data_IF_011265708081
#
_entry.id   IF_011265708081
#
_cell.length_a   1.000
_cell.length_b   1.000
_cell.length_c   1.000
_cell.angle_alpha   90.00
_cell.angle_beta   90.00
_cell.angle_gamma   90.00
#
_symmetry.space_group_name_H-M   'P 1'
#
loop_
_entity.id
_entity.type
_entity.pdbx_description
1 polymer ?
#
# COMPACT_ATOMS: atom_id res chain seq x y z
N UNK A 1 9.24 -21.65 4.37
CA UNK A 1 8.95 -21.17 5.13
C UNK A 1 7.71 -20.65 5.06
N UNK A 2 6.27 -21.28 6.13
CA UNK A 2 5.33 -20.48 5.73
C UNK A 2 5.03 -18.86 6.47
N UNK A 3 4.89 -18.28 5.52
CA UNK A 3 5.21 -16.38 6.50
C UNK A 3 3.45 -16.55 6.76
N UNK A 4 3.84 -15.30 7.94
CA UNK A 4 2.62 -15.24 9.16
C UNK A 4 1.36 -14.24 8.02
N UNK A 5 1.75 -13.68 7.09
CA UNK A 5 0.41 -12.99 6.31
C UNK A 5 -0.07 -14.84 5.66
N UNK A 6 0.54 -15.34 5.07
CA UNK A 6 -0.27 -16.34 4.67
C UNK A 6 -1.08 -17.39 5.59
N UNK A 7 -0.34 -17.48 6.51
CA UNK A 7 -1.16 -18.20 7.86
C UNK A 7 -2.87 -17.27 8.44
N UNK A 8 -2.29 -16.26 8.27
CA UNK A 8 -3.68 -15.38 8.45
C UNK A 8 -4.40 -15.08 7.46
N UNK A 9 -4.03 -15.25 5.74
CA UNK A 9 -5.04 -15.26 5.31
C UNK A 9 -5.87 -16.64 5.05
N UNK A 10 -5.08 -17.14 4.90
CA UNK A 10 -5.80 -19.07 5.42
C UNK A 10 -6.54 -19.31 6.14
N UNK A 11 -6.17 -18.71 7.59
CA UNK A 11 -7.21 -18.64 8.75
C UNK A 11 -8.54 -17.93 8.58
N UNK A 12 -8.32 -16.81 8.54
CA UNK A 12 -9.20 -15.96 7.59
C UNK A 12 -10.28 -16.66 6.26
N UNK A 13 -10.06 -17.15 5.42
CA UNK A 13 -10.90 -17.68 4.15
C UNK A 13 -10.96 -18.76 4.73
N UNK A 14 -11.29 -19.20 5.97
CA UNK A 14 -12.08 -20.37 6.76
C UNK A 14 -13.40 -20.00 7.59
N UNK A 15 -12.98 -18.98 7.66
CA UNK A 15 -14.31 -17.96 8.51
C UNK A 15 -14.97 -17.32 7.95
N UNK A 16 -14.22 -16.26 6.68
CA UNK A 16 -15.33 -16.03 6.20
C UNK A 16 -15.28 -15.73 4.73
N UNK A 17 -16.28 -15.17 4.45
CA UNK A 17 -16.63 -15.74 2.62
C UNK A 17 -15.44 -15.18 1.77
N UNK A 18 -14.56 -15.83 0.54
CA UNK A 18 -13.77 -15.00 0.33
C UNK A 18 -14.58 -14.57 -1.22
N UNK A 19 -14.40 -13.27 -1.79
CA UNK A 19 -15.29 -13.11 -2.96
C UNK A 19 -14.33 -12.91 -4.00
N UNK A 20 -12.98 -12.82 -4.17
CA UNK A 20 -12.00 -12.49 -5.45
C UNK A 20 -10.79 -13.55 -4.39
N UNK A 21 -10.39 -13.84 -5.33
CA UNK A 21 -9.13 -14.86 -4.81
C UNK A 21 -8.23 -15.27 -6.18
N UNK A 22 -7.10 -14.60 -6.33
CA UNK A 22 -6.55 -13.99 -7.34
C UNK A 22 -5.04 -14.44 -6.90
N UNK A 23 -3.68 -14.48 -7.66
CA UNK A 23 -2.69 -14.83 -7.80
C UNK A 23 -2.04 -13.40 -8.26
N UNK A 24 -0.51 -13.32 -7.74
CA UNK A 24 0.15 -12.10 -7.94
C UNK A 24 1.23 -12.97 -8.61
N UNK A 25 2.73 -12.38 -9.29
CA UNK A 25 3.42 -13.11 -10.35
C UNK A 25 4.02 -13.72 -9.82
N UNK A 26 4.26 -13.77 -7.71
CA UNK A 26 5.37 -14.95 -7.46
C UNK A 26 3.86 -15.75 -6.85
N UNK A 27 3.13 -15.72 -7.28
CA UNK A 27 2.19 -17.15 -6.79
C UNK A 27 0.94 -16.80 -5.47
N UNK A 28 1.47 -15.70 -4.20
CA UNK A 28 1.13 -15.14 -4.08
C UNK A 28 -0.41 -14.73 -3.53
N UNK A 29 -1.28 -15.18 -2.60
CA UNK A 29 -3.04 -14.85 -2.49
C UNK A 29 -2.99 -13.39 -2.65
N UNK A 30 -3.75 -12.85 -3.65
CA UNK A 30 -4.40 -11.20 -3.89
C UNK A 30 -5.70 -12.10 -3.33
N UNK A 31 -6.76 -11.32 -2.04
CA UNK A 31 -8.01 -11.95 -1.13
C UNK A 31 -8.81 -10.65 -1.18
N UNK A 32 -9.61 -10.67 -1.86
CA UNK A 32 -10.95 -10.13 -1.24
C UNK A 32 -11.63 -10.73 0.16
N UNK A 33 -12.26 -10.21 0.92
CA UNK A 33 -13.10 -11.24 2.26
C UNK A 33 -14.61 -10.50 2.42
N UNK A 34 -15.60 -11.03 2.27
CA UNK A 34 -16.65 -10.17 2.92
C UNK A 34 -16.92 -10.38 4.27
N UNK A 35 -16.79 -8.92 4.97
CA UNK A 35 -17.39 -8.93 6.03
C UNK A 35 -18.58 -8.42 6.36
N UNK A 36 -19.18 -7.98 7.66
CA UNK A 36 -20.53 -7.18 7.56
C UNK A 36 -21.74 -7.81 7.02
N UNK A 37 -22.74 -7.37 6.64
CA UNK A 37 -24.11 -7.87 6.74
C UNK A 37 -24.26 -7.85 5.08
N UNK A 38 -25.48 -7.58 4.68
CA UNK A 38 -25.71 -7.47 3.09
C UNK A 38 -26.61 -6.59 2.47
N UNK A 39 -26.56 -5.07 3.34
CA UNK A 39 -26.83 -4.04 2.64
C UNK A 39 -25.93 -3.46 1.31
N UNK A 40 -26.71 -2.67 0.59
CA UNK A 40 -25.62 -2.30 -0.73
C UNK A 40 -26.64 -0.25 -0.67
N UNK A 41 -24.91 0.28 -1.37
CA UNK A 41 -24.31 -0.14 -1.93
C UNK A 41 -23.17 -0.59 -1.18
N UNK A 42 -22.27 -1.45 -1.44
CA UNK A 42 -20.85 -2.04 -0.25
C UNK A 42 -19.82 -1.13 0.01
N UNK A 43 -19.07 -1.41 0.82
CA UNK A 43 -18.06 -0.65 1.09
C UNK A 43 -17.26 -1.28 1.08
N UNK A 44 -15.54 -1.09 -0.07
CA UNK A 44 -14.34 -1.03 -0.11
C UNK A 44 -13.53 -0.98 1.31
N UNK A 45 -12.74 -1.65 2.07
CA UNK A 45 -11.31 -1.15 2.45
C UNK A 45 -10.52 -2.08 1.63
N UNK A 46 -8.94 -1.45 1.90
CA UNK A 46 -8.09 -1.88 1.07
C UNK A 46 -6.93 -1.12 1.55
N UNK A 47 -5.58 -1.85 1.61
CA UNK A 47 -4.52 -1.45 1.95
C UNK A 47 -3.32 -2.03 0.94
N UNK A 48 -2.02 -2.14 1.58
CA UNK A 48 -0.41 -2.29 0.84
C UNK A 48 -0.51 -2.45 -0.62
N UNK A 49 -1.04 -1.14 -1.50
CA UNK A 49 -0.12 -0.75 -2.55
C UNK A 49 1.29 -0.13 -2.29
N UNK A 50 1.17 0.11 -1.46
CA UNK A 50 3.14 -0.03 -0.91
C UNK A 50 3.26 -0.92 0.43
N UNK A 51 3.91 -1.89 0.34
CA UNK A 51 4.11 -3.13 1.54
C UNK A 51 5.01 -2.41 2.48
N UNK A 52 5.82 -1.57 2.28
CA UNK A 52 6.74 -0.56 3.06
C UNK A 52 5.99 -0.14 3.97
N UNK A 53 4.33 -0.13 3.87
CA UNK A 53 3.20 0.73 4.24
C UNK A 53 2.33 -0.29 5.50
N UNK A 54 3.09 -1.12 6.19
CA UNK A 54 2.78 -2.14 6.56
C UNK A 54 1.35 -2.23 7.76
N UNK A 55 1.45 -0.99 8.47
CA UNK A 55 -0.13 -0.87 9.59
C UNK A 55 -1.21 -0.70 8.54
N UNK A 56 -1.51 -0.31 7.45
CA UNK A 56 -2.48 -0.50 6.45
C UNK A 56 -3.18 -1.69 6.16
N UNK A 57 -1.62 -3.02 6.13
CA UNK A 57 -2.11 -4.21 5.91
C UNK A 57 -2.58 -4.83 7.30
N UNK A 58 -2.17 -4.71 8.17
CA UNK A 58 -1.96 -5.20 9.51
C UNK A 58 -3.61 -5.29 10.30
N UNK A 59 -4.11 -3.50 9.80
CA UNK A 59 -5.24 -3.12 10.17
C UNK A 59 -6.44 -3.81 9.12
N UNK A 60 -6.11 -3.95 8.39
CA UNK A 60 -7.23 -4.29 7.53
C UNK A 60 -7.06 -5.93 7.76
N UNK A 61 -5.95 -6.90 7.61
CA UNK A 61 -6.68 -8.10 8.28
C UNK A 61 -7.32 -8.40 9.78
N UNK A 62 -7.05 -7.05 10.65
CA UNK A 62 -8.15 -7.57 11.69
C UNK A 62 -9.27 -7.06 11.60
N UNK A 63 -9.37 -5.90 10.79
CA UNK A 63 -10.87 -5.09 10.55
C UNK A 63 -11.80 -6.65 10.34
N UNK A 64 -11.28 -7.41 9.46
CA UNK A 64 -12.21 -8.26 8.84
C UNK A 64 -13.19 -9.15 9.91
N UNK A 65 -12.17 -8.80 11.51
CA UNK A 65 -12.43 -9.63 12.59
C UNK A 65 -13.54 -8.95 13.58
N UNK A 66 -13.52 -7.48 13.13
CA UNK A 66 -14.26 -6.48 13.55
C UNK A 66 -15.38 -5.76 13.32
N UNK A 67 -15.49 -6.08 11.82
CA UNK A 67 -16.82 -5.39 11.22
C UNK A 67 -17.79 -5.84 11.94
N UNK A 68 -18.95 -5.05 12.98
CA UNK A 68 -20.17 -5.64 12.81
C UNK A 68 -21.52 -4.40 12.54
N UNK A 69 -21.75 -4.45 10.96
CA UNK A 69 -22.16 -3.84 10.27
C UNK A 69 -23.58 -3.98 9.79
N UNK A 70 -24.63 -3.63 9.12
CA UNK A 70 -25.65 -4.13 8.12
C UNK A 70 -24.77 -4.56 6.54
N UNK A 71 -24.60 -3.40 7.02
CA UNK A 71 -23.54 -3.27 4.91
C UNK A 71 -22.64 -4.00 4.79
N UNK A 72 -22.79 -4.76 3.91
CA UNK A 72 -21.57 -4.86 3.11
C UNK A 72 -20.64 -4.55 3.08
N UNK A 73 -19.03 -5.43 3.53
CA UNK A 73 -17.84 -4.92 3.85
C UNK A 73 -17.27 -5.83 2.73
N UNK A 74 -16.44 -5.25 1.82
CA UNK A 74 -15.32 -5.84 1.13
C UNK A 74 -13.85 -5.47 2.33
N UNK A 75 -12.91 -6.23 1.94
CA UNK A 75 -12.01 -5.86 2.54
C UNK A 75 -10.93 -6.70 1.77
N UNK A 76 -9.70 -5.66 1.05
CA UNK A 76 -8.80 -6.55 0.81
C UNK A 76 -7.28 -6.33 0.93
N UNK A 77 -7.02 -6.68 1.74
CA UNK A 77 -5.70 -6.77 2.92
C UNK A 77 -4.66 -6.11 2.70
N UNK A 78 -4.10 -6.78 1.26
CA UNK A 78 -3.01 -6.47 0.52
C UNK A 78 -3.16 -6.36 -1.25
N UNK A 79 -2.79 -5.65 -1.67
CA UNK A 79 -2.72 -5.25 -3.13
C UNK A 79 -1.64 -5.98 -3.49
N UNK A 80 -0.40 -5.34 -2.75
CA UNK A 80 0.76 -6.39 -3.30
C UNK A 80 1.48 -7.26 -2.00
N UNK A 81 1.00 -8.62 -2.70
CA UNK A 81 1.13 -9.80 -1.04
C UNK A 81 2.98 -10.12 -1.18
N UNK A 82 3.64 -10.14 -2.70
CA UNK A 82 5.35 -9.94 -2.50
C UNK A 82 5.51 -8.76 -1.17
N UNK A 83 5.47 -7.88 -1.76
CA UNK A 83 5.83 -6.82 -1.09
C UNK A 83 5.84 -7.06 0.11
N UNK A 84 4.96 -7.41 0.78
CA UNK A 84 4.83 -8.46 2.30
C UNK A 84 5.70 -9.11 2.94
N UNK A 85 6.41 -10.02 1.68
CA UNK A 85 7.71 -10.54 2.05
C UNK A 85 9.22 -9.85 2.30
N UNK A 86 9.90 -9.93 2.86
CA UNK A 86 11.52 -9.79 3.29
C UNK A 86 12.09 -10.30 1.78
N UNK A 87 13.26 -9.19 1.14
CA UNK A 87 14.16 -10.13 0.25
C UNK A 87 14.78 -11.54 0.31
N UNK A 88 15.06 -11.76 1.44
CA UNK A 88 15.50 -13.16 1.56
C UNK A 88 14.08 -14.10 1.10
N UNK A 89 13.28 -13.84 1.60
CA UNK A 89 11.85 -14.99 1.14
C UNK A 89 11.75 -14.68 0.13
N UNK A 90 11.48 -13.41 -0.89
CA UNK A 90 11.56 -13.84 -2.40
C UNK A 90 12.25 -14.30 -2.90
N UNK A 91 13.93 -14.60 -2.88
CA UNK A 91 14.58 -14.64 -2.99
C UNK A 91 14.37 -15.79 -3.06
N UNK A 92 14.32 -16.80 -1.68
CA UNK A 92 14.43 -18.16 -1.33
C UNK A 92 13.21 -19.11 -3.00
N UNK A 93 12.22 -18.09 -2.72
CA UNK A 93 10.99 -18.50 -3.81
C UNK A 93 11.95 -18.63 -5.10
N UNK A 94 12.35 -17.57 -5.71
CA UNK A 94 12.81 -17.02 -6.71
C UNK A 94 13.75 -18.36 -7.67
N UNK A 95 14.77 -18.69 -6.47
CA UNK A 95 15.76 -19.18 -6.54
C UNK A 95 15.90 -21.04 -6.10
N UNK A 96 14.58 -21.48 -5.41
CA UNK A 96 14.13 -22.42 -4.73
C UNK A 96 14.97 -23.54 -3.59
N UNK A 97 15.90 -22.19 -3.34
CA UNK A 97 16.79 -22.68 -2.38
C UNK A 97 16.52 -21.56 -1.14
N UNK A 98 17.26 -22.11 0.31
CA UNK A 98 17.41 -21.51 1.28
C UNK A 98 18.75 -19.70 1.15
N UNK A 99 17.75 -18.82 1.23
CA UNK A 99 18.65 -17.44 1.31
C UNK A 99 18.46 -16.86 2.79
N UNK A 100 20.22 -16.64 2.70
CA UNK A 100 20.21 -15.65 4.32
C UNK A 100 21.24 -14.23 4.06
N UNK A 101 20.96 -13.03 4.56
CA UNK A 101 20.86 -11.98 3.66
C UNK A 101 20.51 -10.74 5.30
N UNK A 102 21.56 -10.66 5.70
CA UNK A 102 21.16 -9.15 6.61
C UNK A 102 21.06 -7.95 6.07
N UNK A 103 22.13 -7.78 5.66
CA UNK A 103 22.75 -6.49 4.94
C UNK A 103 22.46 -6.07 3.61
N UNK A 104 22.18 -4.88 2.71
CA UNK A 104 22.72 -4.35 1.83
C UNK A 104 23.44 -4.75 0.97
N UNK A 105 24.91 -4.79 1.88
CA UNK A 105 26.17 -5.41 1.07
C UNK A 105 26.21 -6.90 0.71
N UNK A 106 25.65 -7.45 1.64
CA UNK A 106 25.26 -8.71 1.60
C UNK A 106 24.18 -9.36 0.33
N UNK A 107 22.89 -8.83 0.43
CA UNK A 107 22.15 -8.85 -1.17
C UNK A 107 23.10 -8.60 -2.26
N UNK A 108 23.42 -7.29 -2.30
CA UNK A 108 24.77 -7.03 -3.76
C UNK A 108 25.41 -7.89 -3.93
N UNK A 109 26.43 -8.70 -3.02
CA UNK A 109 27.05 -9.69 -3.38
C UNK A 109 26.51 -10.87 -3.83
N UNK A 110 25.06 -11.50 -3.27
CA UNK A 110 24.63 -12.52 -3.72
C UNK A 110 24.27 -12.34 -4.81
N UNK A 111 23.18 -11.24 -5.38
CA UNK A 111 22.95 -11.06 -6.65
C UNK A 111 23.58 -11.13 -7.35
N UNK A 112 25.18 -10.32 -7.16
CA UNK A 112 26.05 -10.64 -8.11
C UNK A 112 26.67 -12.10 -7.95
N UNK A 113 26.78 -12.85 -6.68
CA UNK A 113 26.88 -14.56 -7.07
C UNK A 113 26.22 -15.44 -7.67
N UNK A 114 25.13 -15.10 -8.13
CA UNK A 114 23.86 -16.18 -8.25
C UNK A 114 23.90 -15.52 -9.85
N UNK A 115 24.27 -14.70 -10.66
CA UNK A 115 24.92 -14.61 -11.79
C UNK A 115 23.39 -13.22 -12.37
N UNK A 116 23.29 -12.16 -11.54
CA UNK A 116 22.53 -11.43 -12.03
C UNK A 116 23.30 -10.23 -12.96
N UNK A 117 22.83 -9.78 -14.02
CA UNK A 117 22.89 -8.23 -14.89
C UNK A 117 22.64 -7.35 -13.99
N UNK A 118 24.00 -7.13 -13.55
CA UNK A 118 24.35 -5.50 -13.17
C UNK A 118 24.16 -4.44 -14.38
N UNK A 119 23.00 -3.79 -13.85
CA UNK A 119 22.96 -2.73 -14.92
C UNK A 119 23.04 -1.51 -14.81
N UNK A 120 23.18 -1.18 -12.96
CA UNK A 120 23.95 0.05 -12.75
C UNK A 120 24.21 -0.68 -11.53
N UNK A 121 25.83 0.51 -11.30
CA UNK A 121 26.42 -0.05 -9.90
C UNK A 121 26.90 1.24 -9.63
N UNK A 122 26.45 1.94 -8.53
CA UNK A 122 26.80 3.09 -8.25
C UNK A 122 26.56 3.64 -6.40
N UNK A 123 27.08 4.36 -5.94
CA UNK A 123 27.21 4.53 -4.45
C UNK A 123 25.46 5.27 -4.23
N UNK A 124 24.98 6.00 -4.99
CA UNK A 124 23.39 6.22 -4.83
C UNK A 124 22.34 5.16 -5.50
N UNK A 125 22.87 4.48 -6.58
CA UNK A 125 21.60 3.48 -6.68
C UNK A 125 22.45 2.40 -7.59
N UNK A 126 22.01 0.94 -6.85
CA UNK A 126 22.45 -0.34 -7.37
C UNK A 126 20.94 -0.80 -8.33
N UNK A 127 21.33 -1.52 -9.36
CA UNK A 127 20.16 -2.15 -10.01
C UNK A 127 20.18 -3.11 -10.86
N UNK A 128 20.05 -4.18 -10.56
CA UNK A 128 20.53 -5.71 -11.02
C UNK A 128 19.38 -6.20 -11.20
N UNK A 129 19.48 -7.45 -12.42
CA UNK A 129 18.62 -8.38 -13.25
C UNK A 129 18.71 -9.68 -12.84
N UNK A 130 18.01 -10.23 -12.33
CA UNK A 130 18.15 -11.63 -11.38
C UNK A 130 16.77 -12.41 -12.21
N UNK A 131 17.14 -13.67 -13.55
CA UNK A 131 15.61 -13.95 -13.85
C UNK A 131 14.74 -13.31 -14.51
N UNK A 132 14.74 -12.10 -14.48
CA UNK A 132 13.99 -11.44 -15.22
C UNK A 132 13.07 -10.67 -15.04
N UNK A 133 14.04 -9.90 -13.08
CA UNK A 133 12.96 -9.44 -12.00
C UNK A 133 14.45 -8.62 -11.69
N UNK A 134 14.19 -7.06 -11.92
CA UNK A 134 15.39 -6.28 -11.05
C UNK A 134 15.09 -6.35 -9.32
N UNK A 135 16.38 -5.81 -8.22
CA UNK A 135 16.43 -5.56 -7.81
C UNK A 135 16.67 -4.22 -7.50
N UNK A 136 16.88 -3.10 -7.22
CA UNK A 136 17.34 -1.67 -6.82
C UNK A 136 17.11 -1.57 -5.03
N UNK A 137 18.23 -0.94 -4.80
CA UNK A 137 18.33 -0.42 -3.36
C UNK A 137 19.50 0.44 -3.77
N UNK A 138 19.24 1.53 -2.63
CA UNK A 138 20.70 2.76 -2.53
C UNK A 138 21.17 2.65 -1.09
N UNK A 139 22.30 2.66 -1.32
CA UNK A 139 23.28 2.66 0.31
C UNK A 139 22.86 3.43 1.40
N UNK A 140 22.50 4.78 0.77
CA UNK A 140 22.27 5.85 1.82
C UNK A 140 21.01 6.99 1.02
N UNK A 141 19.76 6.11 0.95
CA UNK A 141 18.79 6.72 1.37
C UNK A 141 18.35 7.08 2.54
N UNK A 142 18.04 7.99 2.70
CA UNK A 142 16.89 8.46 4.20
C UNK A 142 15.44 8.04 4.14
N UNK A 143 15.10 8.07 2.85
CA UNK A 143 13.85 8.15 2.85
C UNK A 143 13.17 6.25 2.03
N UNK A 144 14.03 5.40 2.69
CA UNK A 144 14.37 4.08 2.57
C UNK A 144 13.52 3.80 1.07
N UNK A 145 12.76 3.26 0.94
CA UNK A 145 12.49 2.64 -0.83
C UNK A 145 11.81 3.52 -1.46
N UNK A 146 11.39 4.97 -1.44
CA UNK A 146 10.60 5.58 -1.67
C UNK A 146 12.23 6.99 -2.41
N UNK A 147 12.99 7.28 -1.18
CA UNK A 147 14.08 7.68 -2.02
C UNK A 147 14.86 6.77 -3.51
N UNK A 148 14.67 5.17 -2.97
CA UNK A 148 15.48 4.60 -3.98
C UNK A 148 14.67 4.82 -5.53
N UNK A 149 12.93 4.40 -5.21
CA UNK A 149 12.06 4.73 -6.13
C UNK A 149 12.40 6.14 -6.98
N UNK A 150 12.81 7.37 -6.34
CA UNK A 150 12.87 8.64 -7.13
C UNK A 150 14.81 8.50 -7.65
N UNK A 151 15.38 8.02 -7.40
CA UNK A 151 16.38 7.92 -8.13
C UNK A 151 16.56 6.38 -9.38
N UNK A 152 15.69 5.67 -9.22
CA UNK A 152 14.84 5.01 -10.03
C UNK A 152 14.24 5.75 -11.70
N UNK A 153 13.16 6.58 -10.78
CA UNK A 153 13.22 7.29 -11.69
C UNK A 153 13.74 8.51 -12.56
N UNK A 154 15.00 8.82 -12.10
CA UNK A 154 16.02 10.06 -12.45
C UNK A 154 16.80 9.09 -13.23
N UNK A 155 17.13 7.75 -12.75
CA UNK A 155 18.37 6.94 -13.77
C UNK A 155 17.64 6.30 -14.74
N UNK A 156 16.84 5.71 -14.85
CA UNK A 156 15.63 4.80 -15.63
C UNK A 156 15.02 6.03 -16.56
N UNK A 157 14.37 6.41 -16.01
CA UNK A 157 13.52 7.55 -17.02
C UNK A 157 13.61 8.47 -17.86
N UNK A 158 14.23 8.98 -17.05
CA UNK A 158 14.77 10.41 -17.38
C UNK A 158 16.29 10.30 -17.86
N UNK A 159 17.15 9.08 -17.62
CA UNK A 159 18.84 8.60 -18.02
C UNK A 159 18.32 7.92 -19.36
N UNK A 160 17.04 7.75 -19.72
CA UNK A 160 17.02 6.65 -20.75
C UNK A 160 16.97 5.21 -20.80
N UNK A 161 17.06 4.92 -20.36
CA UNK A 161 17.32 3.18 -19.82
C UNK A 161 16.29 2.32 -19.55
N UNK A 162 14.73 2.91 -20.17
CA UNK A 162 13.59 2.67 -20.27
C UNK A 162 13.60 1.52 -21.45
N UNK A 163 13.86 1.85 -22.74
CA UNK A 163 13.63 1.31 -23.74
C UNK A 163 14.70 -0.36 -23.85
N UNK A 164 15.62 -0.38 -22.69
CA UNK A 164 17.08 -1.40 -22.66
C UNK A 164 16.20 -1.92 -21.67
N UNK A 165 15.74 -1.71 -20.59
CA UNK A 165 15.39 -2.35 -19.18
C UNK A 165 13.43 -3.62 -20.02
N UNK A 166 13.30 -2.54 -21.13
CA UNK A 166 11.49 -3.26 -21.69
C UNK A 166 10.74 -2.87 -20.37
N UNK A 167 9.51 -4.05 -20.17
CA UNK A 167 8.93 -3.97 -19.22
C UNK A 167 9.19 -4.92 -18.24
N UNK A 168 10.04 -4.50 -16.82
CA UNK A 168 9.97 -5.42 -16.04
C UNK A 168 9.65 -4.56 -14.97
N UNK A 169 9.27 -5.83 -13.39
CA UNK A 169 9.22 -5.70 -12.35
C UNK A 169 10.83 -5.58 -11.52
N UNK A 170 10.42 -4.42 -11.01
CA UNK A 170 11.75 -3.86 -9.91
C UNK A 170 11.01 -4.12 -8.54
N UNK A 171 11.82 -5.11 -8.27
CA UNK A 171 11.59 -5.26 -6.25
C UNK A 171 12.94 -4.14 -5.31
N UNK A 172 12.27 -3.42 -4.31
CA UNK A 172 12.99 -2.04 -3.67
C UNK A 172 12.89 -2.78 -2.41
N UNK A 173 13.84 -3.36 -1.26
CA UNK A 173 13.87 -3.10 -0.23
C UNK A 173 13.45 -1.88 0.51
N UNK A 174 12.82 -2.13 1.51
CA UNK A 174 12.43 -1.21 2.26
C UNK A 174 13.75 0.22 2.70
N UNK A 175 14.25 -0.70 3.17
CA UNK A 175 16.03 0.17 3.46
C UNK A 175 15.33 1.25 4.80
N UNK A 176 14.56 0.72 5.70
CA UNK A 176 13.79 1.67 6.94
C UNK A 176 13.91 0.79 8.11
N UNK A 177 14.88 0.81 8.59
CA UNK A 177 15.62 -0.42 9.59
C UNK A 177 14.96 0.35 11.17
N UNK A 178 14.99 1.35 11.46
CA UNK A 178 14.12 2.07 12.19
C UNK A 178 12.08 1.90 12.41
N UNK A 179 11.79 2.00 11.42
CA UNK A 179 10.51 2.15 11.21
C UNK A 179 9.89 0.32 11.83
N UNK A 180 9.44 0.42 12.63
CA UNK A 180 8.49 -1.21 13.03
C UNK A 180 8.07 -2.08 12.15
N UNK A 181 7.87 -3.36 12.07
CA UNK A 181 7.17 -3.93 11.05
C UNK A 181 7.28 -3.53 9.12
N UNK A 182 8.81 -3.04 9.25
CA UNK A 182 8.89 -2.33 7.80
C UNK A 182 10.23 -3.28 7.54
N UNK A 183 11.21 -2.90 8.30
CA UNK A 183 12.94 -3.26 8.54
C UNK A 183 13.35 -2.82 7.56
N UNK A 184 15.10 -3.54 7.29
CA UNK A 184 15.68 -2.89 6.71
C UNK A 184 15.17 -3.92 5.10
N UNK A 185 15.25 -5.26 5.43
CA UNK A 185 15.03 -6.27 4.23
C UNK A 185 13.32 -6.73 4.14
N UNK A 186 13.14 -6.63 4.97
CA UNK A 186 11.58 -7.36 5.86
C UNK A 186 10.40 -7.27 5.04
N UNK A 187 10.48 -5.88 3.99
CA UNK A 187 9.09 -5.04 3.26
C UNK A 187 10.10 -5.11 1.37
N UNK A 188 9.54 -5.04 0.73
CA UNK A 188 9.64 -4.61 -1.12
C UNK A 188 8.80 -3.58 -0.83
N UNK A 189 8.66 -2.53 -1.75
CA UNK A 189 8.57 -2.10 -2.79
C UNK A 189 8.35 -2.44 -3.80
N UNK A 190 7.49 -2.65 -4.78
CA UNK A 190 7.79 -3.68 -6.42
C UNK A 190 6.86 -2.42 -6.93
N UNK A 191 7.65 -1.82 -7.99
CA UNK A 191 7.13 -1.40 -8.89
C UNK A 191 7.62 -1.80 -10.51
N UNK A 192 6.87 -1.24 -11.43
CA UNK A 192 7.02 -2.31 -12.96
C UNK A 192 7.58 -1.03 -13.77
N UNK A 193 8.22 -0.93 -14.79
CA UNK A 193 9.61 -0.49 -15.31
C UNK A 193 7.81 -0.53 -16.50
N UNK A 194 7.38 0.57 -17.15
CA UNK A 194 7.13 0.18 -18.80
C UNK A 194 7.32 1.44 -19.82
N UNK A 195 7.30 1.56 -21.18
CA UNK A 195 7.39 2.38 -21.73
C UNK A 195 7.03 3.77 -21.40
N UNK A 196 6.16 3.95 -20.75
CA UNK A 196 5.53 5.28 -20.16
C UNK A 196 6.68 6.16 -18.83
N UNK A 197 6.97 4.82 -17.95
CA UNK A 197 8.07 5.39 -16.85
C UNK A 197 8.12 4.11 -16.06
N UNK A 198 7.72 4.37 -14.66
CA UNK A 198 7.59 3.82 -13.61
C UNK A 198 6.45 3.32 -12.54
N UNK A 199 5.55 2.23 -13.15
CA UNK A 199 4.41 2.23 -12.69
C UNK A 199 4.32 1.36 -11.23
N UNK A 200 3.75 1.98 -10.22
CA UNK A 200 3.13 1.37 -9.02
C UNK A 200 1.91 1.30 -8.55
N UNK A 201 1.82 0.07 -7.44
CA UNK A 201 0.34 -0.15 -6.81
C UNK A 201 -0.83 0.83 -6.78
N UNK A 202 -0.19 2.03 -7.05
CA UNK A 202 -1.39 3.26 -7.26
C UNK A 202 -1.48 3.97 -8.34
N UNK A 203 -1.29 2.90 -9.50
CA UNK A 203 -1.32 3.68 -11.14
C UNK A 203 -2.94 2.79 -11.60
N UNK A 204 -4.10 3.27 -11.10
CA UNK A 204 -4.96 2.50 -11.06
C UNK A 204 -5.86 3.07 -12.34
N UNK A 205 -6.10 4.16 -12.50
CA UNK A 205 -6.51 5.58 -13.12
C UNK A 205 -6.03 5.29 -14.68
N UNK A 206 -4.61 4.73 -14.67
CA UNK A 206 -3.87 4.75 -15.89
C UNK A 206 -4.54 4.05 -17.02
N UNK A 207 -3.94 3.71 -18.33
CA UNK A 207 -3.95 3.22 -19.65
C UNK A 207 -3.60 1.63 -19.34
N UNK A 208 -2.46 1.52 -18.95
CA UNK A 208 -1.99 0.73 -18.87
C UNK A 208 -1.66 0.18 -17.10
N UNK A 209 -1.49 -0.54 -16.60
CA UNK A 209 -1.33 -0.81 -15.18
C UNK A 209 -0.35 -1.94 -14.70
N UNK A 210 -0.27 -2.48 -13.46
CA UNK A 210 0.86 -3.39 -12.79
C UNK A 210 -0.41 -4.48 -12.74
N UNK A 211 -0.24 -5.53 -13.76
CA UNK A 211 -1.45 -6.64 -13.38
C UNK A 211 -2.20 -6.98 -12.38
N UNK A 212 -1.31 -6.79 -11.32
CA UNK A 212 -2.51 -7.04 -10.04
C UNK A 212 -3.70 -6.02 -9.35
N UNK A 213 -3.14 -4.64 -9.73
CA UNK A 213 -4.07 -3.48 -9.67
C UNK A 213 -5.02 -3.28 -10.90
N UNK A 214 -5.01 -4.56 -11.91
CA UNK A 214 -5.82 -4.71 -13.21
C UNK A 214 -6.90 -5.78 -12.29
N UNK A 215 -6.88 -6.39 -11.32
CA UNK A 215 -7.35 -7.44 -10.35
C UNK A 215 -8.40 -6.52 -9.84
N UNK A 216 -7.91 -5.35 -8.77
CA UNK A 216 -8.37 -4.39 -7.90
C UNK A 216 -9.60 -3.64 -8.79
N UNK A 217 -9.04 -3.03 -9.98
CA UNK A 217 -9.51 -2.80 -11.13
C UNK A 217 -10.76 -2.80 -11.41
N UNK A 218 -10.79 -4.17 -11.74
CA UNK A 218 -12.01 -4.85 -12.55
C UNK A 218 -12.85 -5.19 -11.45
N UNK A 219 -12.34 -5.89 -9.88
CA UNK A 219 -13.11 -5.73 -8.81
C UNK A 219 -13.92 -4.79 -8.90
N UNK A 220 -13.93 -3.49 -9.13
CA UNK A 220 -14.23 -2.16 -8.57
C UNK A 220 -15.60 -1.42 -9.70
N UNK A 221 -14.93 -2.10 -11.04
CA UNK A 221 -15.62 -2.01 -11.93
C UNK A 221 -17.21 -2.31 -11.69
N UNK A 222 -17.31 -3.80 -11.41
CA UNK A 222 -18.12 -4.63 -11.58
C UNK A 222 -18.92 -4.36 -10.79
N UNK A 223 -19.18 -3.58 -10.01
CA UNK A 223 -19.95 -3.32 -8.32
C UNK A 223 -20.15 -1.66 -8.45
N UNK A 224 -21.11 -1.34 -8.00
CA UNK A 224 -21.42 0.36 -7.40
C UNK A 224 -21.09 -0.07 -5.90
N UNK A 225 -19.79 0.69 -5.83
CA UNK A 225 -19.21 1.63 -4.16
C UNK A 225 -19.94 2.29 -3.66
N UNK A 226 -20.26 1.91 -2.60
CA UNK A 226 -21.05 2.94 -1.51
C UNK A 226 -19.78 3.92 -0.99
N UNK A 227 -18.93 3.44 -0.54
CA UNK A 227 -17.70 4.25 -0.30
C UNK A 227 -16.72 3.40 -0.21
N UNK A 228 -15.06 4.15 -0.59
CA UNK A 228 -13.84 3.78 -0.65
C UNK A 228 -13.02 3.93 0.26
N UNK A 229 -12.36 2.48 0.69
CA UNK A 229 -11.34 3.13 1.67
C UNK A 229 -10.07 2.94 1.39
N UNK A 230 -9.30 3.32 1.56
CA UNK A 230 -7.87 2.88 0.86
C UNK A 230 -6.44 3.47 2.44
N UNK A 231 -5.87 2.45 2.99
CA UNK A 231 -5.31 2.66 4.06
C UNK A 231 -3.26 3.01 3.60
N UNK A 232 -3.03 3.82 4.23
CA UNK A 232 -1.62 4.00 3.48
C UNK A 232 -0.65 4.71 4.70
N UNK A 233 0.62 4.87 4.89
CA UNK A 233 1.25 5.66 5.86
C UNK A 233 2.30 6.92 4.69
N UNK A 234 2.48 7.93 5.24
CA UNK A 234 2.84 8.78 5.56
C UNK A 234 4.19 9.16 6.40
N UNK A 235 5.71 9.78 5.55
CA UNK A 235 6.59 10.02 7.00
C UNK A 235 6.58 10.65 7.30
N UNK A 236 5.22 11.74 7.59
CA UNK A 236 5.02 12.65 8.63
C UNK A 236 4.93 11.49 10.39
N UNK A 237 4.04 12.27 11.02
CA UNK A 237 4.00 12.03 12.48
C UNK A 237 2.23 11.67 12.92
N UNK A 238 1.75 12.26 12.00
CA UNK A 238 0.17 12.44 12.26
C UNK A 238 -0.96 11.52 11.44
N UNK A 239 -2.28 11.25 12.00
CA UNK A 239 -3.53 10.94 11.63
C UNK A 239 -3.95 12.00 10.53
N UNK A 240 -4.30 11.73 9.11
CA UNK A 240 -4.85 12.20 8.05
C UNK A 240 -6.36 11.45 6.96
N UNK A 241 -6.96 12.16 6.80
CA UNK A 241 -7.99 11.83 5.77
C UNK A 241 -7.30 12.78 4.67
N UNK A 242 -6.72 12.09 3.47
CA UNK A 242 -6.78 12.38 2.16
C UNK A 242 -8.38 12.36 1.30
N UNK A 243 -8.20 13.38 0.68
CA UNK A 243 -9.44 13.50 -0.53
C UNK A 243 -8.86 14.32 -1.88
N UNK A 244 -10.00 13.43 -3.01
CA UNK A 244 -8.88 14.22 -4.23
C UNK A 244 -10.06 15.20 -4.82
N UNK A 245 -10.78 15.39 -4.03
CA UNK A 245 -12.05 16.83 -4.67
C UNK A 245 -12.47 17.48 -2.67
N UNK A 246 -12.98 18.56 -3.18
CA UNK A 246 -13.59 18.86 -1.86
C UNK A 246 -14.54 18.02 -1.06
N UNK A 247 -14.77 17.54 0.28
CA UNK A 247 -15.65 16.85 0.67
C UNK A 247 -16.97 17.03 0.52
N UNK A 248 -18.09 16.47 0.23
CA UNK A 248 -19.93 16.42 -0.34
C UNK A 248 -19.93 16.65 1.03
N UNK A 249 -21.12 17.26 1.54
CA UNK A 249 -21.59 17.11 3.09
C UNK A 249 -21.88 15.96 4.16
N UNK A 250 -22.05 14.40 3.18
CA UNK A 250 -21.99 13.33 3.52
C UNK A 250 -20.52 12.93 3.97
N UNK A 251 -19.89 13.44 2.96
CA UNK A 251 -18.35 12.83 3.57
C UNK A 251 -17.54 13.57 4.52
N UNK A 252 -18.13 15.22 4.98
CA UNK A 252 -18.25 15.91 6.17
C UNK A 252 -18.19 15.04 7.16
N UNK A 253 -19.50 14.89 7.20
CA UNK A 253 -20.03 14.13 8.59
C UNK A 253 -19.29 12.46 8.64
N UNK A 254 -18.39 11.93 7.92
CA UNK A 254 -17.98 10.63 8.37
C UNK A 254 -16.19 11.54 8.31
N UNK A 255 -15.31 12.09 7.74
CA UNK A 255 -14.55 13.20 8.14
C UNK A 255 -14.67 13.44 9.94
N UNK A 256 -15.59 14.12 9.93
CA UNK A 256 -15.63 14.31 11.73
C UNK A 256 -15.55 13.58 12.65
N UNK A 257 -16.36 12.45 12.58
CA UNK A 257 -16.54 11.74 13.23
C UNK A 257 -15.21 10.61 13.17
N UNK A 258 -14.64 10.41 11.77
CA UNK A 258 -13.21 9.78 12.13
C UNK A 258 -12.51 10.09 12.91
N UNK A 259 -12.19 11.88 12.42
CA UNK A 259 -10.90 12.70 13.39
C UNK A 259 -11.30 12.50 14.32
N UNK A 260 -13.00 12.66 15.09
CA UNK A 260 -12.53 12.77 16.73
C UNK A 260 -12.29 11.71 17.45
N UNK A 261 -12.42 10.01 17.16
CA UNK A 261 -12.15 9.00 17.07
C UNK A 261 -10.97 9.09 17.18
N UNK A 262 -10.18 9.61 16.00
CA UNK A 262 -8.56 9.02 15.82
C UNK A 262 -7.93 9.92 16.78
N UNK A 263 -8.28 11.27 16.98
CA UNK A 263 -7.48 12.04 17.69
C UNK A 263 -7.79 11.54 19.48
N UNK A 264 -9.03 10.79 19.94
CA UNK A 264 -9.31 10.61 21.30
C UNK A 264 -8.65 9.09 21.56
N UNK A 265 -8.27 7.93 20.55
CA UNK A 265 -8.23 6.38 20.78
C UNK A 265 -6.97 6.07 19.90
N UNK A 266 -6.64 6.67 18.41
CA UNK A 266 -5.80 6.10 17.78
C UNK A 266 -4.37 7.17 17.79
N UNK A 267 -3.93 8.16 17.30
CA UNK A 267 -3.12 9.20 17.63
C UNK A 267 -3.70 10.39 17.30
N UNK A 268 -2.60 11.39 17.11
CA UNK A 268 -2.90 12.57 16.99
C UNK A 268 -2.65 12.76 15.93
N UNK A 269 -4.02 14.22 15.26
CA UNK A 269 -4.02 14.50 13.78
C UNK A 269 -2.72 15.22 13.06
N UNK A 270 -2.43 15.23 12.06
CA UNK A 270 -1.57 16.24 11.31
C UNK A 270 -1.79 17.44 11.17
N UNK A 271 -0.87 18.76 11.58
CA UNK A 271 -1.71 19.91 11.26
C UNK A 271 -1.64 19.82 9.86
N UNK A 272 -2.42 21.05 9.82
CA UNK A 272 -2.49 22.31 8.07
C UNK A 272 -1.09 22.20 7.87
N UNK A 273 -0.34 22.86 8.83
CA UNK A 273 1.54 23.08 8.60
C UNK A 273 1.93 21.76 7.67
N UNK A 274 1.87 20.97 8.20
CA UNK A 274 2.30 19.39 7.64
C UNK A 274 1.91 19.65 6.56
N UNK A 275 0.82 19.61 6.72
CA UNK A 275 -0.42 18.70 5.11
C UNK A 275 0.51 20.02 4.55
N UNK A 276 0.48 20.48 4.94
CA UNK A 276 0.55 22.03 3.40
C UNK A 276 2.37 21.69 2.91
N UNK A 277 3.07 21.49 3.93
CA UNK A 277 4.66 20.71 3.59
C UNK A 277 4.67 19.75 2.66
N UNK A 278 3.47 18.81 3.00
CA UNK A 278 3.30 17.71 2.45
C UNK A 278 3.19 17.60 0.43
N UNK A 279 3.06 19.42 0.39
CA UNK A 279 2.19 19.62 -0.93
C UNK A 279 0.56 19.44 -1.41
N UNK A 280 0.02 19.24 0.28
CA UNK A 280 -1.58 18.90 -0.04
C UNK A 280 -2.09 20.49 0.40
N UNK A 281 -3.65 20.51 0.13
CA UNK A 281 -4.28 21.77 0.34
C UNK A 281 -5.34 21.32 1.62
N UNK A 282 -4.67 22.32 2.66
CA UNK A 282 -5.02 21.65 4.09
C UNK A 282 -6.26 22.55 4.14
N UNK A 283 -7.51 21.53 4.85
CA UNK A 283 -8.56 22.23 5.10
C UNK A 283 -8.74 22.55 6.32
N UNK A 284 -8.34 21.44 7.11
CA UNK A 284 -7.87 21.68 8.71
C UNK A 284 -7.11 20.45 9.51
N UNK A 285 -6.96 20.65 10.66
CA UNK A 285 -6.31 19.43 10.96
C UNK A 285 -6.73 18.37 10.97
N UNK A 286 -6.08 17.13 10.13
CA UNK A 286 -6.02 16.21 9.48
C UNK A 286 -6.83 15.55 8.10
N UNK A 287 -7.04 17.08 7.91
CA UNK A 287 -7.69 17.21 5.90
C UNK A 287 -7.22 17.79 5.38
N UNK A 288 -6.61 16.50 4.52
CA UNK A 288 -6.02 17.69 3.21
C UNK A 288 -6.72 17.06 1.71
N UNK A 289 -6.86 17.97 1.01
CA UNK A 289 -7.30 17.57 -0.42
C UNK A 289 -6.18 17.73 -1.75
N UNK A 290 -5.97 16.56 -2.34
CA UNK A 290 -5.02 16.87 -3.49
C UNK A 290 -5.42 15.72 -4.55
N UNK A 291 -5.61 16.01 -5.75
CA UNK A 291 -5.84 15.13 -6.79
C UNK A 291 -4.68 14.59 -7.55
N UNK A 292 -4.54 13.28 -7.82
CA UNK A 292 -3.39 12.85 -8.06
C UNK A 292 -2.11 12.18 -7.16
N UNK A 293 -2.92 12.74 -6.08
CA UNK A 293 -1.88 12.18 -4.49
C UNK A 293 -2.19 10.47 -4.24
N UNK A 294 -3.70 10.01 -4.52
CA UNK A 294 -3.77 8.68 -4.17
C UNK A 294 -4.36 8.13 -5.37
N UNK A 295 -4.33 7.38 -5.88
CA UNK A 295 -4.32 6.53 -7.38
C UNK A 295 -6.03 6.14 -7.40
N UNK A 296 -5.92 5.83 -5.92
CA UNK A 296 -7.69 4.86 -5.70
C UNK A 296 -8.59 5.72 -5.74
N UNK A 297 -8.10 6.82 -4.61
CA UNK A 297 -9.83 7.54 -4.52
C UNK A 297 -9.76 8.04 -5.52
N UNK A 298 -8.50 8.82 -6.49
CA UNK A 298 -8.83 9.60 -7.30
C UNK A 298 -9.37 9.03 -8.54
N UNK A 299 -9.50 7.46 -8.77
CA UNK A 299 -10.12 6.61 -9.54
C UNK A 299 -11.41 6.14 -9.34
N UNK A 300 -12.05 6.65 -7.94
CA UNK A 300 -13.54 6.04 -7.77
C UNK A 300 -14.14 7.22 -7.06
N UNK A 301 -13.88 8.98 -7.03
CA UNK A 301 -14.13 9.87 -6.48
C UNK A 301 -15.68 10.41 -7.53
N UNK A 302 -16.03 10.18 -8.48
CA UNK A 302 -16.90 10.33 -8.97
C UNK A 302 -18.03 9.47 -8.96
N UNK A 303 -17.81 7.91 -8.19
CA UNK A 303 -19.10 7.34 -7.90
C UNK A 303 -19.23 6.37 -6.85
N UNK A 304 -18.27 6.98 -5.59
CA UNK A 304 -18.26 6.57 -4.50
C UNK A 304 -17.93 7.72 -3.36
N UNK A 305 -18.39 7.38 -2.16
CA UNK A 305 -17.32 8.60 -1.31
C UNK A 305 -16.01 7.37 -1.25
N UNK A 306 -14.78 8.93 -1.04
CA UNK A 306 -13.31 7.88 -1.66
C UNK A 306 -12.78 8.86 -0.44
N UNK A 307 -11.80 8.17 0.60
CA UNK A 307 -11.25 8.41 1.13
C UNK A 307 -9.95 7.46 1.18
N UNK A 308 -8.64 8.36 1.24
CA UNK A 308 -7.20 7.62 1.68
C UNK A 308 -6.98 8.05 3.55
N UNK A 309 -6.80 7.03 3.94
CA UNK A 309 -6.65 7.16 5.50
C UNK A 309 -5.20 7.22 5.55
N UNK A 310 -4.33 8.16 6.41
CA UNK A 310 -3.18 8.05 6.58
C UNK A 310 -2.64 7.94 7.91
N UNK A 311 -1.32 7.24 8.40
CA UNK A 311 -0.66 7.42 9.46
C UNK A 311 0.77 7.66 9.62
N UNK A 312 1.14 8.36 10.60
CA UNK A 312 2.27 8.91 10.69
C UNK A 312 3.31 7.44 10.59
N UNK A 313 4.35 7.43 9.78
CA UNK A 313 4.73 6.04 9.93
C UNK A 313 6.10 5.80 10.91
N UNK A 314 6.18 6.45 11.22
CA UNK A 314 7.44 7.14 12.55
C UNK A 314 6.95 6.52 13.82
N UNK A 315 5.44 6.59 13.90
CA UNK A 315 4.65 6.18 15.31
C UNK A 315 4.94 4.57 15.40
N UNK A 316 4.91 4.04 16.41
CA UNK A 316 5.00 2.46 16.75
C UNK A 316 4.05 2.04 16.00
N UNK A 317 4.07 0.68 15.73
CA UNK A 317 3.43 -0.35 14.69
C UNK A 317 1.95 -0.17 15.04
N UNK A 318 1.69 -1.13 16.74
CA UNK A 318 0.31 -1.25 17.36
C UNK A 318 -0.62 0.77 17.08
N UNK A 319 0.00 1.68 17.65
CA UNK A 319 -0.87 2.93 17.74
C UNK A 319 -0.86 3.02 15.94
N UNK A 320 0.08 3.30 15.12
CA UNK A 320 -0.49 2.96 13.75
C UNK A 320 -1.64 1.75 12.92
N UNK A 321 -1.32 0.52 13.56
CA UNK A 321 -2.97 -0.56 13.14
C UNK A 321 -3.98 0.26 14.06
N UNK A 322 -3.61 0.31 15.28
CA UNK A 322 -5.09 1.08 16.08
C UNK A 322 -5.78 2.42 15.39
N UNK A 323 -5.15 3.14 15.14
CA UNK A 323 -5.47 4.73 14.33
C UNK A 323 -6.02 3.93 13.62
N UNK A 324 -5.93 3.02 11.66
CA UNK A 324 -6.29 2.98 10.88
C UNK A 324 -7.15 2.01 11.16
N UNK A 325 -7.67 1.30 12.08
CA UNK A 325 -8.85 -0.11 12.46
C UNK A 325 -9.96 1.32 13.06
N UNK A 326 -9.51 2.34 14.17
CA UNK A 326 -10.63 3.14 14.74
C UNK A 326 -11.19 4.22 13.49
N UNK A 327 -10.22 4.46 12.81
CA UNK A 327 -10.59 5.33 11.38
C UNK A 327 -11.79 4.41 10.87
N UNK A 328 -11.56 3.27 10.21
CA UNK A 328 -12.06 2.21 9.55
C UNK A 328 -13.70 1.97 10.22
N UNK A 329 -13.61 1.60 11.36
CA UNK A 329 -14.82 1.35 12.18
C UNK A 329 -15.70 2.58 12.02
N UNK A 330 -15.03 3.97 12.27
CA UNK A 330 -15.52 4.75 12.75
C UNK A 330 -16.45 5.46 11.43
N UNK A 331 -15.75 5.39 9.76
CA UNK A 331 -16.07 5.63 9.07
C UNK A 331 -17.60 4.55 8.28
N UNK A 332 -17.41 2.88 8.59
CA UNK A 332 -18.39 2.47 8.65
C UNK A 332 -19.52 2.91 9.37
N UNK A 333 -19.37 3.06 10.51
CA UNK A 333 -21.00 3.30 11.61
C UNK A 333 -21.15 4.64 10.80
N UNK A 334 -20.48 5.98 10.51
CA UNK A 334 -20.41 7.38 10.21
C UNK A 334 -21.43 7.13 8.58
N UNK A 335 -21.57 6.15 7.98
CA UNK A 335 -21.97 5.97 6.61
C UNK A 335 -23.20 5.68 6.48
N UNK A 336 -23.35 4.77 7.66
CA UNK A 336 -24.53 4.29 7.89
C UNK A 336 -25.78 5.27 8.14
N UNK A 337 -24.83 6.61 8.91
CA UNK A 337 -25.91 7.59 9.15
C UNK A 337 -26.00 8.51 8.01
N UNK A 338 -24.79 8.85 7.18
CA UNK A 338 -24.73 10.22 6.18
C UNK A 338 -25.22 9.59 5.19
N UNK A 339 -25.70 8.71 5.16
CA UNK A 339 -26.89 8.16 3.68
C UNK A 339 -28.24 7.99 4.40
N UNK A 340 -28.70 8.66 5.66
CA UNK A 340 -30.28 8.76 5.95
C UNK A 340 -30.88 10.43 5.20
#
# INVERSE_FOLDING_TARGET
>A
MSSEYLRMIEALRKRYKTVLYERDWLGLPIVVLKAGGREEPPVLVTAGASAVEAAGVYAALELVMQVDVERAVYILPSRDPTGLHGAVYVLSEMLGEEVHVDTLSELRELLKSRGAEVVIDTPTLFLSMLKGVGFAFSGSSREGAYGTLRQLEEKVVKGGLIESLGEVRILIPSQMPNVEGVGLLDRLMTVMVCEEGILTYEHIGGEKVIPEVEVLRRFIQGREMGMVIDLHEGVDRGFYVLLSEEPLSGESIIIDLVLDQVARYGMQLATQSALGESGLRALSDGVGVGKGRCGLIDFTVERSYSFAFFTGMNAPLEQRVKAHLTACISALNAYAIARL
#
